data_IF_223895269364
#
_entry.id   IF_223895269364
#
_cell.length_a   1.000
_cell.length_b   1.000
_cell.length_c   1.000
_cell.angle_alpha   90.00
_cell.angle_beta   90.00
_cell.angle_gamma   90.00
#
_symmetry.space_group_name_H-M   'P 1'
#
loop_
_entity.id
_entity.type
_entity.pdbx_description
1 polymer ?
#
# COMPACT_ATOMS: atom_id res chain seq x y z
N UNK A 1 -10.52 -9.82 9.57
CA UNK A 1 -10.17 -8.63 8.68
C UNK A 1 -8.99 -8.50 8.22
N UNK A 2 -7.91 -8.80 7.45
CA UNK A 2 -6.74 -8.28 7.13
C UNK A 2 -5.79 -7.56 8.03
N UNK A 3 -6.37 -6.36 8.29
CA UNK A 3 -6.06 -5.61 9.68
C UNK A 3 -5.69 -5.82 11.21
N UNK A 4 -6.39 -7.04 11.26
CA UNK A 4 -6.13 -7.89 12.49
C UNK A 4 -4.91 -8.38 12.38
N UNK A 5 -4.50 -9.39 11.26
CA UNK A 5 -2.90 -10.11 11.11
C UNK A 5 -2.30 -9.36 10.77
N UNK A 6 -2.23 -8.41 9.91
CA UNK A 6 -1.13 -7.71 9.33
C UNK A 6 -0.95 -6.28 10.07
N UNK A 7 -0.74 -5.83 11.01
CA UNK A 7 -0.79 -4.58 11.14
C UNK A 7 -0.47 -3.11 10.21
N UNK A 8 -1.29 -2.52 9.80
CA UNK A 8 -1.39 -1.25 8.49
C UNK A 8 -0.36 -0.23 9.13
N UNK A 9 0.78 0.44 8.52
CA UNK A 9 1.45 1.76 8.72
C UNK A 9 0.28 2.89 8.32
N UNK A 10 0.23 3.50 9.34
CA UNK A 10 -0.97 4.68 9.27
C UNK A 10 -0.66 5.83 8.35
N UNK A 11 -1.21 6.38 7.00
CA UNK A 11 -0.95 7.15 6.77
C UNK A 11 0.07 8.28 6.32
N UNK A 12 -0.67 8.65 7.65
CA UNK A 12 0.32 10.04 8.39
C UNK A 12 1.63 10.07 8.21
N UNK A 13 2.16 8.92 8.54
CA UNK A 13 3.67 8.55 8.72
C UNK A 13 4.41 8.15 7.26
N UNK A 14 3.64 7.73 6.48
CA UNK A 14 4.34 7.57 4.99
C UNK A 14 4.15 8.74 4.21
N UNK A 15 4.64 9.87 3.81
CA UNK A 15 5.43 10.75 3.16
C UNK A 15 5.70 10.70 1.58
N UNK A 16 5.69 10.12 1.62
CA UNK A 16 6.60 9.50 -0.25
C UNK A 16 6.89 7.86 -0.25
N UNK A 17 6.49 7.34 -1.19
CA UNK A 17 6.30 6.08 -1.83
C UNK A 17 7.57 4.91 -1.63
N UNK A 18 7.46 4.15 -0.52
CA UNK A 18 9.03 3.66 -0.02
C UNK A 18 9.60 2.82 -1.19
N UNK A 19 8.90 2.57 -2.59
CA UNK A 19 9.31 1.69 -3.22
C UNK A 19 10.19 2.57 -4.32
N UNK A 20 9.22 3.49 -5.24
CA UNK A 20 9.66 4.40 -5.86
C UNK A 20 9.84 6.00 -5.35
N UNK A 21 9.60 6.41 -4.09
CA UNK A 21 10.26 7.56 -3.42
C UNK A 21 9.04 8.69 -4.07
N UNK A 22 8.69 8.53 -4.78
CA UNK A 22 7.68 9.75 -5.70
C UNK A 22 6.47 10.28 -4.16
N UNK A 23 6.40 11.15 -3.88
CA UNK A 23 5.15 11.40 -2.85
C UNK A 23 3.44 11.58 -2.98
N UNK A 24 2.89 11.48 -2.56
CA UNK A 24 1.49 11.26 -2.64
C UNK A 24 0.89 12.33 -3.00
N UNK A 25 -0.28 12.89 -3.77
CA UNK A 25 -1.00 13.47 -4.07
C UNK A 25 -2.49 13.29 -4.02
N UNK A 26 -3.34 13.92 -4.81
CA UNK A 26 -4.94 13.41 -5.39
C UNK A 26 -5.02 12.51 -6.31
N UNK A 27 -3.69 12.66 -6.67
CA UNK A 27 -4.06 11.45 -8.12
C UNK A 27 -3.37 10.39 -8.22
N UNK A 28 -2.29 10.47 -7.01
CA UNK A 28 -1.34 9.28 -6.92
C UNK A 28 -1.78 9.19 -5.10
N UNK A 29 -2.63 8.38 -5.41
CA UNK A 29 -3.05 8.22 -3.33
C UNK A 29 -2.41 6.90 -3.20
N UNK A 30 -2.50 6.57 -2.12
CA UNK A 30 -2.27 5.47 -0.72
C UNK A 30 -2.93 4.25 -0.89
N UNK A 31 -2.23 3.28 -0.85
CA UNK A 31 -2.60 2.01 -1.09
C UNK A 31 -2.17 1.39 -0.27
N UNK A 32 -2.70 -0.14 0.88
CA UNK A 32 -2.12 -0.61 1.78
C UNK A 32 -2.16 -2.06 0.86
N UNK A 33 -0.27 -2.80 1.04
CA UNK A 33 -0.77 -3.67 1.40
C UNK A 33 -1.31 -4.75 1.68
N UNK A 34 -2.12 -5.84 1.79
CA UNK A 34 -2.58 -6.38 2.45
C UNK A 34 -2.18 -8.15 3.25
N UNK A 35 -0.82 -8.03 2.49
CA UNK A 35 0.19 -9.04 3.20
C UNK A 35 0.91 -8.62 3.78
N UNK A 36 1.64 -7.37 4.07
CA UNK A 36 2.42 -6.88 4.98
C UNK A 36 2.25 -5.45 5.62
N UNK A 37 0.99 -4.68 4.94
CA UNK A 37 0.33 -3.81 5.61
C UNK A 37 1.31 -2.40 5.31
N UNK A 38 2.07 -2.23 4.55
CA UNK A 38 3.15 -0.99 3.97
C UNK A 38 2.16 -0.23 3.13
N UNK A 39 2.53 1.11 2.81
CA UNK A 39 1.72 2.16 2.14
C UNK A 39 2.35 2.19 1.01
N UNK A 40 2.43 2.17 0.07
CA UNK A 40 2.44 2.18 -1.76
C UNK A 40 1.58 3.20 -2.54
N UNK A 41 2.01 3.68 -3.24
CA UNK A 41 1.68 4.00 -4.77
C UNK A 41 0.69 3.03 -5.64
N UNK A 42 -0.27 2.85 -6.35
CA UNK A 42 -0.61 2.43 -7.22
C UNK A 42 0.35 1.46 -8.22
N UNK A 43 1.03 2.11 -8.67
CA UNK A 43 2.07 1.90 -9.72
C UNK A 43 2.84 0.75 -8.98
N UNK A 44 3.10 0.80 -7.70
CA UNK A 44 3.98 0.13 -6.65
C UNK A 44 3.41 -1.54 -6.36
N UNK A 45 2.08 -1.12 -6.23
CA UNK A 45 1.40 -2.09 -6.05
C UNK A 45 0.98 -3.28 -6.93
N UNK A 46 0.58 -4.54 -6.18
CA UNK A 46 0.50 -5.84 -7.47
C UNK A 46 -0.76 -6.16 -6.51
N UNK A 47 -2.00 -6.41 -7.44
CA UNK A 47 -3.53 -6.95 -7.22
C UNK A 47 -2.64 -8.46 -6.97
N UNK A 48 -3.32 -9.26 -6.31
CA UNK A 48 -3.86 -10.53 -6.25
C UNK A 48 -4.49 -11.19 -5.87
N UNK A 49 -5.30 -12.00 -7.57
CA UNK A 49 -6.50 -12.19 -7.81
C UNK A 49 -6.03 -14.28 -7.17
N UNK A 50 -7.33 -14.15 -6.24
CA UNK A 50 -7.66 -15.61 -6.04
C UNK A 50 -8.09 -16.51 -6.96
N UNK A 51 -8.38 -15.91 -8.12
CA UNK A 51 -8.47 -16.97 -9.06
C UNK A 51 -7.27 -17.87 -9.85
N UNK A 52 -6.16 -16.62 -10.09
CA UNK A 52 -4.92 -17.27 -10.42
C UNK A 52 -4.07 -18.04 -9.76
N UNK A 53 -4.97 -17.87 -8.50
CA UNK A 53 -3.48 -18.60 -7.13
C UNK A 53 -3.81 -20.34 -6.68
#
# INVERSE_FOLDING_TARGET
HEKTIVPWIDDKDVKLCPNCARSFHLARRKHHCRLCGAVMCHDCTMFLSLIDA
#
